data_IF_347074328491
#
_entry.id   IF_347074328491
#
_cell.length_a   1.000
_cell.length_b   1.000
_cell.length_c   1.000
_cell.angle_alpha   90.00
_cell.angle_beta   90.00
_cell.angle_gamma   90.00
#
_symmetry.space_group_name_H-M   'P 1'
#
loop_
_entity.id
_entity.type
_entity.pdbx_description
1 polymer ?
#
# COMPACT_ATOMS: atom_id res chain seq x y z
N UNK A 1 -13.83 -28.37 -19.28
CA UNK A 1 -12.46 -28.15 -19.11
C UNK A 1 -12.10 -26.77 -17.89
N UNK A 2 -11.38 -27.31 -16.56
CA UNK A 2 -11.72 -26.30 -15.54
C UNK A 2 -10.14 -25.74 -15.06
N UNK A 3 -10.15 -24.33 -14.76
CA UNK A 3 -8.37 -24.29 -13.83
C UNK A 3 -9.19 -24.03 -12.86
N UNK A 4 -8.29 -24.99 -12.18
CA UNK A 4 -7.73 -25.02 -10.70
C UNK A 4 -6.79 -24.31 -9.83
N UNK A 5 -7.47 -23.13 -8.84
CA UNK A 5 -6.26 -21.87 -8.10
C UNK A 5 -6.21 -22.62 -6.91
N UNK A 6 -5.49 -22.26 -6.47
CA UNK A 6 -5.43 -22.22 -4.88
C UNK A 6 -5.59 -20.61 -3.75
N UNK A 7 -6.61 -20.51 -3.21
CA UNK A 7 -6.30 -19.33 -2.44
C UNK A 7 -5.21 -19.38 -1.63
N UNK A 8 -4.83 -17.81 -1.10
CA UNK A 8 -3.81 -17.65 0.03
C UNK A 8 -4.29 -18.37 1.60
N UNK A 9 -5.54 -18.76 1.21
CA UNK A 9 -5.72 -19.21 3.09
C UNK A 9 -6.22 -20.93 2.70
N UNK A 10 -5.80 -21.22 1.57
CA UNK A 10 -5.44 -22.77 1.21
C UNK A 10 -6.84 -23.57 0.75
N UNK A 11 -7.59 -22.59 0.36
CA UNK A 11 -9.08 -22.99 -0.23
C UNK A 11 -8.67 -23.63 -1.94
N UNK A 12 -9.52 -24.84 -2.70
CA UNK A 12 -9.83 -24.95 -3.58
C UNK A 12 -10.94 -23.72 -4.55
N UNK A 13 -10.11 -23.00 -5.67
CA UNK A 13 -10.98 -22.48 -6.81
C UNK A 13 -11.29 -23.54 -7.89
N UNK A 14 -12.05 -23.10 -8.07
CA UNK A 14 -12.75 -24.53 -9.73
C UNK A 14 -13.16 -23.10 -10.83
N UNK A 15 -12.53 -22.93 -11.62
CA UNK A 15 -13.03 -22.01 -12.62
C UNK A 15 -13.48 -22.55 -13.93
N UNK A 16 -14.58 -22.38 -14.32
CA UNK A 16 -14.95 -22.60 -16.36
C UNK A 16 -14.15 -22.15 -16.91
N UNK A 17 -13.24 -22.93 -17.72
CA UNK A 17 -12.05 -21.78 -18.80
C UNK A 17 -13.35 -21.31 -20.34
N UNK A 18 -14.22 -21.45 -20.43
CA UNK A 18 -15.12 -21.06 -21.24
C UNK A 18 -15.05 -19.09 -20.57
N UNK A 19 -15.99 -18.94 -19.28
CA UNK A 19 -15.40 -18.07 -18.45
C UNK A 19 -14.30 -16.62 -18.29
N UNK A 20 -13.63 -17.97 -18.62
CA UNK A 20 -12.02 -16.91 -18.14
C UNK A 20 -11.26 -16.40 -19.54
N UNK A 21 -11.93 -17.28 -20.38
CA UNK A 21 -11.48 -17.10 -22.14
C UNK A 21 -11.87 -15.27 -22.42
N UNK A 22 -13.15 -14.99 -21.72
CA UNK A 22 -13.34 -13.72 -22.66
C UNK A 22 -13.49 -12.37 -21.51
N UNK A 23 -12.62 -12.83 -20.16
CA UNK A 23 -12.87 -12.26 -19.22
C UNK A 23 -11.41 -11.20 -19.03
N UNK A 24 -11.24 -10.04 -18.42
CA UNK A 24 -9.51 -9.35 -18.00
C UNK A 24 -8.80 -10.48 -17.11
N UNK A 25 -7.74 -10.74 -17.63
CA UNK A 25 -6.83 -10.94 -16.40
C UNK A 25 -6.10 -10.24 -15.89
N UNK A 26 -6.02 -10.21 -14.69
CA UNK A 26 -5.09 -9.28 -13.84
C UNK A 26 -4.10 -10.49 -13.03
N UNK A 27 -2.80 -10.09 -13.70
CA UNK A 27 -1.56 -11.02 -12.84
C UNK A 27 -0.68 -9.99 -11.91
N UNK A 28 -0.92 -10.59 -10.63
CA UNK A 28 -0.17 -9.51 -9.63
C UNK A 28 1.35 -10.34 -9.23
N UNK A 29 1.93 -11.35 -10.24
CA UNK A 29 3.36 -11.66 -9.81
C UNK A 29 4.12 -11.45 -11.16
N UNK A 30 3.52 -11.47 -12.33
CA UNK A 30 4.39 -11.57 -13.81
C UNK A 30 5.32 -10.44 -13.28
N UNK A 31 4.87 -9.38 -12.72
CA UNK A 31 5.68 -7.64 -12.78
C UNK A 31 6.63 -8.00 -11.49
N UNK A 32 8.18 -7.88 -11.37
CA UNK A 32 9.39 -7.99 -10.61
C UNK A 32 8.89 -6.80 -9.20
N UNK A 33 8.35 -5.71 -9.45
CA UNK A 33 8.23 -4.58 -8.50
C UNK A 33 6.46 -4.47 -8.48
N UNK A 34 5.67 -3.80 -7.69
CA UNK A 34 4.15 -3.34 -7.41
C UNK A 34 4.18 -2.40 -6.36
N UNK A 35 3.21 -1.51 -6.87
CA UNK A 35 2.71 -0.46 -6.37
C UNK A 35 1.83 -0.42 -5.31
N UNK A 36 2.36 0.15 -4.08
CA UNK A 36 1.61 -0.32 -2.72
C UNK A 36 0.60 1.10 -2.64
N UNK A 37 -0.21 1.43 -2.26
CA UNK A 37 -0.85 2.55 -2.01
C UNK A 37 -1.82 2.25 -0.12
N UNK A 38 -1.28 3.33 0.39
CA UNK A 38 -1.70 3.70 1.98
C UNK A 38 -2.36 4.89 2.14
N UNK A 39 -3.27 5.24 2.56
CA UNK A 39 -4.61 5.95 3.17
C UNK A 39 -4.33 6.18 4.12
N UNK A 40 -4.03 7.70 5.00
CA UNK A 40 -3.48 7.79 6.49
C UNK A 40 -4.07 9.18 6.62
N UNK A 41 -5.42 8.89 7.48
CA UNK A 41 -5.51 10.06 8.10
C UNK A 41 -5.42 10.21 9.67
N UNK A 42 -5.10 12.01 9.50
CA UNK A 42 -4.47 12.86 10.65
C UNK A 42 -5.94 13.75 10.77
N UNK A 43 -5.16 14.28 12.58
CA UNK A 43 -6.22 15.45 12.71
C UNK A 43 -6.21 16.99 12.40
N UNK A 44 -7.36 17.35 11.66
CA UNK A 44 -6.68 18.74 10.89
C UNK A 44 -5.91 19.62 10.91
N UNK A 45 -5.71 20.15 12.61
CA UNK A 45 -5.19 21.03 12.86
C UNK A 45 -3.61 20.71 13.12
N UNK A 46 -3.24 19.76 12.16
CA UNK A 46 -1.63 19.14 11.28
C UNK A 46 -1.29 20.09 10.92
N UNK A 47 0.03 20.67 10.69
CA UNK A 47 0.51 20.73 9.80
C UNK A 47 1.19 20.41 8.60
N UNK A 48 0.82 20.36 7.82
CA UNK A 48 0.86 19.53 6.06
C UNK A 48 2.30 19.34 6.20
N UNK A 49 3.23 20.31 6.16
CA UNK A 49 4.45 20.03 5.58
C UNK A 49 5.25 19.18 6.51
N UNK A 50 4.73 19.38 7.80
CA UNK A 50 5.15 18.66 9.15
C UNK A 50 4.75 17.18 9.21
N UNK A 51 3.49 16.49 8.79
CA UNK A 51 2.53 15.49 7.80
C UNK A 51 3.36 14.81 7.07
N UNK A 52 3.86 15.55 5.91
CA UNK A 52 4.44 15.04 4.69
C UNK A 52 5.92 14.41 4.92
N UNK A 53 6.44 15.08 5.97
CA UNK A 53 7.93 14.71 6.54
C UNK A 53 7.98 13.57 7.59
N UNK A 54 7.03 14.15 8.24
CA UNK A 54 6.58 12.56 9.18
C UNK A 54 6.79 11.31 8.37
N UNK A 55 5.54 11.10 7.00
CA UNK A 55 5.32 10.20 6.25
C UNK A 55 6.16 9.61 5.50
N UNK A 56 7.12 10.71 5.24
CA UNK A 56 8.75 10.44 4.43
C UNK A 56 9.68 9.68 5.25
N UNK A 57 9.56 9.92 6.24
CA UNK A 57 10.91 9.10 7.11
C UNK A 57 10.35 7.98 7.88
N UNK A 58 9.01 7.62 7.74
CA UNK A 58 8.33 6.39 8.29
C UNK A 58 8.39 5.24 6.82
N UNK A 59 8.52 6.26 5.43
CA UNK A 59 8.58 5.59 4.53
C UNK A 59 10.56 4.96 4.03
N UNK A 60 10.84 6.17 4.50
CA UNK A 60 12.63 6.07 4.71
C UNK A 60 12.60 4.70 5.67
N UNK A 61 12.39 4.95 6.92
CA UNK A 61 12.53 3.55 7.53
C UNK A 61 12.31 2.10 7.19
N UNK A 62 10.91 1.90 6.34
CA UNK A 62 10.85 0.86 5.70
C UNK A 62 11.65 0.35 4.66
N UNK A 63 12.17 -0.99 4.88
CA UNK A 63 13.50 -1.59 4.01
C UNK A 63 13.28 -1.92 2.81
N UNK A 64 11.90 -2.80 3.04
CA UNK A 64 11.34 -2.89 1.35
C UNK A 64 10.71 -2.53 0.74
N UNK A 65 10.69 -0.35 0.64
CA UNK A 65 10.56 0.02 0.33
C UNK A 65 11.87 0.60 -1.08
N UNK A 66 11.07 0.73 -2.49
CA UNK A 66 12.30 0.70 -3.46
C UNK A 66 12.80 2.92 -3.03
N UNK A 67 13.68 3.01 -2.49
CA UNK A 67 13.37 4.50 -2.36
C UNK A 67 14.18 4.92 -3.30
N UNK A 68 15.00 4.82 -4.55
CA UNK A 68 15.39 4.91 -5.68
C UNK A 68 13.73 4.80 -6.34
N UNK A 69 12.99 4.81 -6.47
CA UNK A 69 12.23 4.94 -6.82
C UNK A 69 10.84 5.81 -6.70
N UNK A 70 10.04 6.57 -7.30
CA UNK A 70 9.28 7.42 -7.21
C UNK A 70 8.15 7.73 -5.78
N UNK A 71 8.32 8.16 -5.03
CA UNK A 71 7.45 8.14 -3.26
C UNK A 71 7.07 9.63 -3.55
N UNK A 72 5.51 9.10 -3.72
CA UNK A 72 4.37 9.91 -3.71
C UNK A 72 3.59 10.15 -2.24
N UNK A 73 4.00 11.25 -1.69
CA UNK A 73 2.94 11.86 -0.32
C UNK A 73 2.37 12.63 -0.58
N UNK A 74 0.78 12.82 -0.82
CA UNK A 74 -0.40 13.81 -1.03
C UNK A 74 -1.44 14.24 -0.16
N UNK A 75 -1.94 15.03 0.14
CA UNK A 75 -2.97 15.41 0.51
C UNK A 75 -4.12 14.73 -0.82
N UNK A 76 -4.87 13.78 -0.36
CA UNK A 76 -5.96 13.10 -1.20
C UNK A 76 -7.17 13.76 -0.73
N UNK A 77 -7.60 13.47 0.37
CA UNK A 77 -8.97 14.35 0.69
C UNK A 77 -8.58 15.35 1.93
N UNK A 78 -9.77 16.35 2.04
CA UNK A 78 -9.73 16.81 3.55
C UNK A 78 -11.96 17.07 4.00
N UNK A 79 -11.80 16.80 5.66
CA UNK A 79 -13.17 17.31 6.14
C UNK A 79 -12.77 18.64 7.52
N UNK A 80 -13.74 18.41 7.70
CA UNK A 80 -13.27 19.70 9.37
C UNK A 80 -12.72 18.96 9.81
N UNK A 81 -12.50 17.94 10.31
CA UNK A 81 -12.19 17.11 11.28
C UNK A 81 -10.77 16.61 11.00
N UNK A 82 -10.38 16.14 10.24
CA UNK A 82 -9.62 15.16 9.05
C UNK A 82 -9.11 15.49 7.98
N UNK A 83 -7.38 15.09 7.94
CA UNK A 83 -7.17 15.02 6.73
C UNK A 83 -6.39 13.93 5.93
N UNK A 84 -6.84 13.85 4.88
CA UNK A 84 -6.53 12.11 4.75
C UNK A 84 -5.42 12.65 3.56
N UNK A 85 -4.50 11.84 3.47
CA UNK A 85 -2.64 11.52 3.19
C UNK A 85 -2.90 10.66 1.92
N UNK A 86 -2.23 10.66 1.12
CA UNK A 86 -2.00 9.08 0.21
C UNK A 86 -0.42 8.78 0.23
N UNK A 87 0.19 7.58 0.56
CA UNK A 87 1.38 7.46 0.28
C UNK A 87 1.69 6.12 -0.71
N UNK A 88 2.18 6.80 -1.77
CA UNK A 88 2.11 5.40 -2.81
C UNK A 88 3.91 5.13 -2.70
N UNK A 89 4.14 4.17 -2.99
CA UNK A 89 5.38 3.39 -2.54
C UNK A 89 5.58 2.18 -3.39
N UNK A 90 6.83 1.89 -3.89
CA UNK A 90 7.26 0.89 -4.82
C UNK A 90 7.59 -0.30 -3.71
N UNK A 91 7.90 -1.82 -4.22
CA UNK A 91 8.25 -2.43 -3.46
C UNK A 91 8.51 -3.83 -4.10
N UNK A 92 9.32 -4.78 -3.79
CA UNK A 92 9.36 -5.99 -4.69
C UNK A 92 8.10 -6.82 -4.64
N UNK A 93 7.59 -7.40 -5.63
CA UNK A 93 6.40 -8.13 -5.35
C UNK A 93 6.35 -8.97 -4.78
N UNK A 94 7.62 -9.80 -3.96
CA UNK A 94 7.66 -10.82 -3.04
C UNK A 94 7.28 -10.12 -2.11
N UNK A 95 7.73 -9.05 -1.38
CA UNK A 95 7.77 -8.94 -0.65
C UNK A 95 6.46 -7.90 0.25
N UNK A 96 5.89 -7.53 -1.20
CA UNK A 96 4.72 -6.70 -0.92
C UNK A 96 3.29 -6.94 0.18
N UNK A 97 3.27 -8.03 0.57
CA UNK A 97 2.61 -8.58 2.17
C UNK A 97 2.83 -7.24 3.46
N UNK A 98 4.96 -7.96 3.55
CA UNK A 98 5.61 -7.90 4.35
C UNK A 98 5.47 -5.77 4.39
N UNK A 99 5.81 -5.58 2.97
CA UNK A 99 6.29 -4.17 2.78
C UNK A 99 5.17 -3.22 3.22
N UNK A 100 3.83 -3.86 3.25
CA UNK A 100 2.23 -3.55 3.55
C UNK A 100 2.19 -3.60 5.24
N UNK A 101 2.35 -4.11 6.12
CA UNK A 101 2.50 -4.51 7.42
C UNK A 101 3.59 -3.53 8.34
N UNK A 102 5.10 -3.43 7.50
CA UNK A 102 6.32 -2.79 8.32
C UNK A 102 5.57 -1.29 8.00
N UNK A 103 5.61 -0.93 6.96
CA UNK A 103 5.02 0.92 6.15
C UNK A 103 3.83 1.10 7.54
N UNK A 104 2.98 0.30 7.84
CA UNK A 104 1.54 0.97 8.63
C UNK A 104 2.39 0.98 10.15
N UNK A 105 3.03 0.04 10.45
CA UNK A 105 3.34 -0.44 11.42
C UNK A 105 4.46 1.36 12.06
N UNK A 106 5.20 1.45 11.14
CA UNK A 106 6.50 2.60 10.83
C UNK A 106 5.15 4.02 10.83
N UNK A 107 4.68 3.92 10.06
CA UNK A 107 3.68 5.36 10.01
C UNK A 107 2.99 5.23 11.39
N UNK A 108 2.87 4.46 11.96
CA UNK A 108 2.00 4.87 13.77
C UNK A 108 2.62 5.02 14.82
N UNK A 109 3.76 4.32 14.68
CA UNK A 109 4.95 4.50 14.88
C UNK A 109 5.07 5.89 14.70
N UNK A 110 5.13 6.75 13.76
CA UNK A 110 5.72 7.69 13.42
C UNK A 110 5.34 9.41 13.87
N UNK A 111 3.66 8.62 13.79
CA UNK A 111 2.57 9.71 14.17
C UNK A 111 2.27 9.62 15.17
N UNK A 112 2.72 8.59 16.16
CA UNK A 112 2.20 8.81 17.53
C UNK A 112 3.83 9.81 18.58
N UNK A 113 4.55 9.03 17.55
CA UNK A 113 5.88 10.18 18.17
C UNK A 113 5.88 11.71 18.07
N UNK A 114 5.33 11.91 16.81
CA UNK A 114 4.86 13.36 16.37
C UNK A 114 3.33 14.06 17.09
N UNK A 115 2.66 13.49 17.70
CA UNK A 115 1.45 13.67 18.81
C UNK A 115 0.66 14.03 17.18
N UNK A 116 0.53 13.24 15.97
CA UNK A 116 -0.27 14.13 15.03
C UNK A 116 -1.37 13.35 14.63
#
# INVERSE_FOLDING_TARGET
FYTTAISSDNKTIQLPNGSLSNSNITNFTANKTRMLEMNVSVKYNSDIETVKKVLLNAVNKTDLVLKDENILIRMKDYTDTSATYIVKVWTNTSDYSNATFDLKENIKIAIDENKI
#
